data_IF_424106208341
#
_entry.id   IF_424106208341
#
_cell.length_a   1.000
_cell.length_b   1.000
_cell.length_c   1.000
_cell.angle_alpha   90.00
_cell.angle_beta   90.00
_cell.angle_gamma   90.00
#
_symmetry.space_group_name_H-M   'P 1'
#
loop_
_entity.id
_entity.type
_entity.pdbx_description
1 polymer ?
#
# COMPACT_ATOMS: atom_id res chain seq x y z
N UNK A 1 24.09 59.23 36.31
CA UNK A 1 25.00 58.61 35.90
C UNK A 1 25.27 57.75 37.49
N UNK A 2 25.73 56.41 36.95
CA UNK A 2 26.69 55.88 36.11
C UNK A 2 26.27 54.46 35.76
N UNK A 3 26.76 53.82 35.14
CA UNK A 3 27.37 52.12 35.24
C UNK A 3 26.68 51.26 35.32
N UNK A 4 26.61 50.43 34.10
CA UNK A 4 27.43 49.57 33.73
C UNK A 4 26.79 48.51 32.83
N UNK A 5 27.27 48.59 31.66
CA UNK A 5 27.40 47.25 30.59
C UNK A 5 28.25 46.12 31.18
N UNK A 6 27.17 45.23 31.80
CA UNK A 6 27.67 43.81 31.69
C UNK A 6 27.06 43.02 30.62
N UNK A 7 27.91 43.02 29.26
CA UNK A 7 27.94 41.14 28.58
C UNK A 7 27.30 39.93 29.81
N UNK A 8 26.45 39.26 28.98
CA UNK A 8 25.94 38.19 28.83
C UNK A 8 25.28 37.33 28.05
N UNK A 9 25.78 37.05 26.78
CA UNK A 9 26.26 35.55 26.52
C UNK A 9 26.05 34.35 27.13
N UNK A 10 24.63 34.43 26.01
CA UNK A 10 24.15 33.05 25.89
C UNK A 10 23.55 32.88 24.46
N UNK A 11 24.82 32.96 23.39
CA UNK A 11 24.45 32.40 22.24
C UNK A 11 24.02 30.36 22.31
N UNK A 12 22.51 30.54 22.43
CA UNK A 12 21.80 29.29 22.47
C UNK A 12 21.73 29.02 21.31
N UNK A 13 22.54 28.65 20.63
CA UNK A 13 22.74 27.95 19.40
C UNK A 13 21.73 26.68 19.23
N UNK A 14 20.34 26.78 19.36
CA UNK A 14 19.36 26.28 18.70
C UNK A 14 19.71 24.88 17.61
N UNK A 15 21.22 24.38 17.31
CA UNK A 15 21.39 23.08 16.94
C UNK A 15 19.88 22.40 16.72
N UNK A 16 19.02 22.58 15.52
CA UNK A 16 18.04 21.39 15.06
C UNK A 16 18.73 20.36 14.67
N UNK A 17 19.40 19.39 15.51
CA UNK A 17 19.56 18.10 15.11
C UNK A 17 18.47 17.30 14.95
N UNK A 18 17.94 17.19 13.83
CA UNK A 18 16.35 16.32 13.34
C UNK A 18 17.42 15.21 12.89
N UNK A 19 17.93 14.25 13.76
CA UNK A 19 18.90 12.56 13.56
C UNK A 19 17.32 12.25 13.74
N UNK A 20 16.63 11.56 12.54
CA UNK A 20 15.66 10.57 12.78
C UNK A 20 16.16 9.47 13.73
N UNK A 21 15.40 9.32 14.80
CA UNK A 21 15.32 8.25 15.04
C UNK A 21 14.52 6.72 14.62
N UNK A 22 15.51 6.34 13.90
CA UNK A 22 15.10 5.19 12.61
C UNK A 22 15.05 3.98 13.80
N UNK A 23 13.58 4.06 14.23
CA UNK A 23 13.13 2.92 15.03
C UNK A 23 13.51 1.22 14.31
N UNK A 24 14.21 0.74 15.21
CA UNK A 24 14.76 -1.07 15.07
C UNK A 24 13.72 -1.15 14.90
N UNK A 25 13.59 -2.03 13.01
CA UNK A 25 12.73 -3.30 13.26
C UNK A 25 12.41 -4.16 13.84
N UNK A 26 11.13 -4.58 15.13
CA UNK A 26 10.98 -4.97 16.01
C UNK A 26 10.75 -6.13 15.24
N UNK A 27 11.86 -7.28 15.79
CA UNK A 27 12.09 -8.77 15.22
C UNK A 27 11.25 -9.52 16.43
N UNK A 28 9.78 -9.61 15.70
CA UNK A 28 9.21 -10.59 16.01
C UNK A 28 9.35 -11.95 16.60
N UNK A 29 9.63 -12.82 17.42
CA UNK A 29 10.21 -14.36 17.50
C UNK A 29 9.28 -15.16 16.94
N UNK A 30 7.68 -14.76 16.52
CA UNK A 30 7.11 -15.75 15.45
C UNK A 30 7.19 -15.02 14.04
N UNK A 31 7.72 -14.86 13.25
CA UNK A 31 7.65 -15.15 11.68
C UNK A 31 7.54 -16.53 11.21
N UNK A 32 6.50 -16.51 10.66
CA UNK A 32 5.83 -17.86 10.34
C UNK A 32 7.53 -17.84 8.76
N UNK A 33 7.97 -19.33 9.11
CA UNK A 33 8.97 -19.70 7.68
C UNK A 33 9.00 -19.21 6.63
N UNK A 34 9.88 -18.20 6.04
CA UNK A 34 9.64 -17.57 4.94
C UNK A 34 9.31 -18.46 3.82
N UNK A 35 8.02 -18.74 3.50
CA UNK A 35 7.60 -19.00 2.18
C UNK A 35 7.71 -18.65 1.56
N UNK A 36 8.78 -19.19 0.46
CA UNK A 36 9.36 -18.67 -0.79
C UNK A 36 8.15 -18.26 -1.24
N UNK A 37 8.43 -17.30 -1.69
CA UNK A 37 7.29 -15.63 -2.45
C UNK A 37 7.66 -15.98 -3.63
N UNK A 38 6.75 -17.43 -4.20
CA UNK A 38 7.11 -18.20 -5.95
C UNK A 38 6.55 -16.77 -6.62
N UNK A 39 7.13 -16.64 -7.34
CA UNK A 39 6.35 -15.65 -8.29
C UNK A 39 4.87 -16.15 -8.61
N UNK A 40 4.16 -15.78 -8.93
CA UNK A 40 2.64 -16.31 -9.35
C UNK A 40 2.77 -16.02 -10.86
N UNK A 41 3.43 -15.28 -11.26
CA UNK A 41 3.69 -14.43 -12.73
C UNK A 41 3.10 -14.95 -13.84
N UNK A 42 3.12 -16.49 -13.89
CA UNK A 42 2.39 -17.21 -14.94
C UNK A 42 1.31 -17.20 -14.86
N UNK A 43 0.40 -17.09 -13.65
CA UNK A 43 -1.13 -17.07 -13.86
C UNK A 43 -1.81 -15.97 -14.45
N UNK A 44 -2.96 -15.93 -14.70
CA UNK A 44 -3.57 -14.87 -15.76
C UNK A 44 -4.46 -14.16 -14.30
N UNK A 45 -4.78 -12.92 -14.94
CA UNK A 45 -4.92 -12.23 -14.14
C UNK A 45 -6.61 -12.78 -13.35
N UNK A 46 -7.37 -13.18 -13.87
CA UNK A 46 -8.77 -14.19 -13.78
C UNK A 46 -8.07 -15.36 -12.27
N UNK A 47 -7.08 -15.77 -12.95
CA UNK A 47 -6.78 -17.11 -11.84
C UNK A 47 -6.22 -16.31 -10.84
N UNK A 48 -5.69 -15.43 -10.88
CA UNK A 48 -4.83 -14.51 -9.40
C UNK A 48 -6.51 -13.84 -8.74
N UNK A 49 -7.52 -13.36 -9.61
CA UNK A 49 -8.38 -13.14 -8.80
C UNK A 49 -9.29 -13.80 -8.08
N UNK A 50 -9.48 -15.01 -8.83
CA UNK A 50 -10.56 -16.18 -8.33
C UNK A 50 -9.57 -16.37 -7.25
N UNK A 51 -8.44 -17.01 -6.97
CA UNK A 51 -8.02 -17.40 -5.88
C UNK A 51 -7.60 -16.62 -4.45
N UNK A 52 -7.71 -14.82 -4.86
CA UNK A 52 -7.37 -14.62 -3.61
C UNK A 52 -8.43 -13.59 -3.73
N UNK A 53 -9.34 -13.10 -4.24
CA UNK A 53 -9.99 -11.58 -4.51
C UNK A 53 -11.44 -12.18 -3.80
N UNK A 54 -12.49 -13.55 -4.44
CA UNK A 54 -13.46 -13.72 -4.28
C UNK A 54 -13.79 -15.28 -3.54
N UNK A 55 -12.72 -15.82 -2.72
CA UNK A 55 -12.43 -16.86 -2.49
C UNK A 55 -13.37 -16.70 -1.00
N UNK A 56 -14.38 -16.02 -0.95
CA UNK A 56 -15.14 -15.57 0.46
C UNK A 56 -16.48 -14.84 0.20
N UNK A 57 -16.25 -14.38 -1.11
CA UNK A 57 -17.99 -13.71 -1.70
C UNK A 57 -17.64 -13.88 -3.01
N UNK A 58 -18.70 -13.36 -3.74
CA UNK A 58 -19.14 -13.40 -5.18
C UNK A 58 -18.85 -12.08 -5.66
N UNK A 59 -18.78 -12.30 -7.35
CA UNK A 59 -18.39 -11.26 -7.85
C UNK A 59 -19.85 -10.01 -7.88
N UNK A 60 -20.20 -10.23 -6.99
CA UNK A 60 -21.31 -8.97 -6.74
C UNK A 60 -20.94 -7.48 -6.29
N UNK A 61 -19.51 -7.64 -5.65
CA UNK A 61 -18.86 -6.25 -5.25
C UNK A 61 -18.21 -5.57 -6.46
N UNK A 62 -18.12 -5.94 -7.44
CA UNK A 62 -17.84 -5.17 -9.17
C UNK A 62 -19.46 -4.44 -9.76
N UNK A 63 -20.81 -4.96 -9.36
CA UNK A 63 -21.90 -4.99 -10.25
C UNK A 63 -22.78 -4.22 -9.32
N UNK A 64 -22.26 -3.68 -8.11
CA UNK A 64 -23.54 -3.03 -7.05
C UNK A 64 -23.34 -1.83 -7.82
N UNK A 65 -25.17 -0.77 -7.43
CA UNK A 65 -25.34 0.31 -7.87
C UNK A 65 -24.39 1.50 -7.75
N UNK A 66 -24.29 1.37 -6.35
CA UNK A 66 -23.65 2.41 -5.72
C UNK A 66 -22.29 2.22 -5.55
N UNK A 67 -21.21 1.16 -6.81
CA UNK A 67 -20.22 1.48 -7.03
C UNK A 67 -18.94 2.71 -6.93
N UNK A 68 -17.61 2.60 -6.44
CA UNK A 68 -17.30 4.34 -6.48
C UNK A 68 -16.13 4.19 -7.08
N UNK A 69 -15.94 3.03 -8.14
CA UNK A 69 -14.59 3.31 -8.35
C UNK A 69 -15.39 3.96 -10.06
N UNK A 70 -14.35 4.77 -10.63
CA UNK A 70 -15.24 5.17 -11.79
C UNK A 70 -14.07 5.71 -12.68
N UNK A 71 -13.06 5.39 -12.50
CA UNK A 71 -11.88 4.94 -13.99
C UNK A 71 -10.63 3.94 -13.31
N UNK A 72 -10.33 3.46 -14.50
CA UNK A 72 -8.81 2.71 -14.53
C UNK A 72 -7.93 2.60 -13.43
N UNK A 73 -7.68 4.12 -12.53
CA UNK A 73 -6.71 4.44 -11.68
C UNK A 73 -7.55 3.95 -10.54
N UNK A 74 -8.45 4.67 -10.47
CA UNK A 74 -9.30 3.95 -9.25
C UNK A 74 -9.44 2.39 -9.13
N UNK A 75 -9.43 1.87 -10.07
CA UNK A 75 -9.84 1.01 -10.30
C UNK A 75 -8.62 -0.03 -9.75
N UNK A 76 -7.32 0.40 -10.08
CA UNK A 76 -5.94 -0.14 -9.63
C UNK A 76 -5.84 0.07 -8.00
N UNK A 77 -6.21 1.45 -7.86
CA UNK A 77 -6.17 1.76 -5.95
C UNK A 77 -6.40 1.16 -5.50
N UNK A 78 -8.05 0.37 -6.16
CA UNK A 78 -9.24 -0.85 -4.87
C UNK A 78 -9.06 -1.73 -5.30
N UNK A 79 -8.40 -2.47 -6.23
CA UNK A 79 -7.12 -3.81 -6.31
C UNK A 79 -5.74 -4.00 -5.30
N UNK A 80 -5.34 -2.94 -5.49
CA UNK A 80 -4.27 -2.57 -4.11
C UNK A 80 -5.07 -2.75 -2.72
N UNK A 81 -5.78 -1.79 -2.40
CA UNK A 81 -6.41 -2.17 -1.05
C UNK A 81 -7.23 -3.26 -1.07
N UNK A 82 -7.53 -4.02 -1.87
CA UNK A 82 -8.19 -5.51 -1.67
C UNK A 82 -6.98 -6.17 -1.15
N UNK A 83 -5.93 -6.44 -2.02
CA UNK A 83 -4.71 -7.21 -1.69
C UNK A 83 -4.27 -6.89 -0.44
N UNK A 84 -4.27 -5.54 0.14
CA UNK A 84 -3.62 -5.24 1.15
C UNK A 84 -4.64 -5.62 2.54
N UNK A 85 -5.61 -5.54 2.43
CA UNK A 85 -6.51 -6.14 3.13
C UNK A 85 -6.49 -7.57 3.56
N UNK A 86 -6.45 -8.21 2.07
CA UNK A 86 -6.40 -9.50 2.48
C UNK A 86 -5.06 -10.53 3.01
N UNK A 87 -4.01 -9.46 2.58
CA UNK A 87 -2.46 -9.80 3.27
C UNK A 87 -2.07 -10.13 2.18
N UNK A 88 -2.57 -10.63 0.93
CA UNK A 88 -2.03 -11.43 -0.31
C UNK A 88 -0.78 -11.69 -0.36
N UNK A 89 -0.25 -10.49 -0.30
CA UNK A 89 1.31 -9.70 -1.08
C UNK A 89 1.60 -9.98 -2.28
N UNK A 90 0.58 -9.67 -3.09
CA UNK A 90 0.53 -9.46 -4.40
C UNK A 90 1.37 -8.76 -4.75
N UNK A 91 2.45 -9.04 -6.24
CA UNK A 91 3.15 -8.49 -6.63
C UNK A 91 2.19 -7.31 -8.34
N UNK A 92 3.13 -6.06 -7.82
CA UNK A 92 2.74 -5.43 -8.61
C UNK A 92 2.06 -5.69 -10.28
N UNK A 93 3.04 -6.39 -10.93
CA UNK A 93 2.61 -7.09 -12.08
C UNK A 93 1.45 -7.59 -11.63
N UNK A 94 1.35 -8.70 -10.96
CA UNK A 94 0.03 -9.66 -10.62
C UNK A 94 -0.86 -8.90 -10.43
N UNK A 95 -1.16 -7.72 -9.49
CA UNK A 95 -2.06 -6.70 -9.45
C UNK A 95 -2.49 -6.21 -10.41
N UNK A 96 -1.73 -5.82 -11.97
CA UNK A 96 -1.94 -5.14 -12.96
C UNK A 96 -2.83 -6.37 -13.74
N UNK A 97 -2.55 -7.38 -13.97
CA UNK A 97 -3.05 -8.40 -14.36
C UNK A 97 -4.62 -8.46 -14.17
N UNK A 98 -5.07 -8.35 -12.58
CA UNK A 98 -5.69 -8.25 -12.06
C UNK A 98 -7.05 -6.84 -12.42
N UNK A 99 -6.39 -6.11 -12.56
CA UNK A 99 -6.80 -4.50 -12.64
C UNK A 99 -7.49 -5.31 -14.25
N UNK A 100 -6.40 -5.38 -15.10
CA UNK A 100 -7.13 -5.58 -16.79
C UNK A 100 -8.02 -6.51 -16.79
N UNK A 101 -8.12 -8.02 -16.26
CA UNK A 101 -8.98 -8.63 -16.42
C UNK A 101 -10.52 -8.00 -15.65
N UNK A 102 -10.21 -7.26 -14.45
CA UNK A 102 -11.71 -6.57 -13.45
C UNK A 102 -11.99 -5.62 -14.83
N UNK A 103 -11.31 -4.92 -15.05
CA UNK A 103 -11.83 -3.67 -16.38
C UNK A 103 -12.29 -4.67 -17.37
N UNK A 104 -11.95 -5.06 -18.38
CA UNK A 104 -12.38 -6.33 -19.08
C UNK A 104 -13.79 -6.77 -19.18
N UNK A 105 -14.13 -7.47 -17.94
CA UNK A 105 -14.98 -8.10 -17.18
C UNK A 105 -15.97 -7.33 -16.71
N UNK A 106 -15.73 -5.95 -15.80
CA UNK A 106 -16.74 -5.38 -15.38
C UNK A 106 -17.18 -4.12 -15.41
N UNK A 107 -15.78 -3.56 -15.74
CA UNK A 107 -15.90 -2.00 -15.38
C UNK A 107 -15.86 -1.24 -16.57
N UNK A 108 -15.28 -1.85 -18.10
CA UNK A 108 -15.11 -1.24 -19.41
C UNK A 108 -14.48 0.13 -19.37
N UNK A 109 -13.56 0.57 -18.54
CA UNK A 109 -13.45 2.18 -18.17
C UNK A 109 -12.08 2.13 -19.96
N UNK A 110 -12.06 3.20 -20.32
CA UNK A 110 -10.45 3.47 -21.39
C UNK A 110 -9.23 3.21 -20.77
N UNK A 111 -8.49 2.65 -21.60
CA UNK A 111 -7.07 2.16 -21.35
C UNK A 111 -6.62 3.32 -21.41
#
# INVERSE_FOLDING_TARGET
MPKVFLLALCAATLTLTACGEKQPAATSPNAPPSATMQPVSDLSGKALHDANCISCHDSAVYTRAERKVQDLSALGAQVRRCNANLGTQLFDEDLDKIVVYLNDSFYKFPK
#
